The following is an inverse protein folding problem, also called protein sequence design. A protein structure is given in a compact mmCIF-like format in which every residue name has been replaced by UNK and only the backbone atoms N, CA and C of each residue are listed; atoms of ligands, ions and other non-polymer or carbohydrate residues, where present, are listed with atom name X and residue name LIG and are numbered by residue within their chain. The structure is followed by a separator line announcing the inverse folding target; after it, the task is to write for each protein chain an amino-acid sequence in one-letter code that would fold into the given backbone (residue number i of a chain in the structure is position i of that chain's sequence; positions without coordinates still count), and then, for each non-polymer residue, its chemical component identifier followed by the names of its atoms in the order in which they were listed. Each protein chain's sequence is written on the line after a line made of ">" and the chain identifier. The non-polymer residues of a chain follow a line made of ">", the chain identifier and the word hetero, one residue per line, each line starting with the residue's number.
data_IF_693496164474
#
_entry.id   IF_693496164474
#
_cell.length_a   1.000
_cell.length_b   1.000
_cell.length_c   1.000
_cell.angle_alpha   90.00
_cell.angle_beta   90.00
_cell.angle_gamma   90.00
#
_symmetry.space_group_name_H-M   'P 1'
#
loop_
_entity.id
_entity.type
_entity.pdbx_description
1 polymer ?
#
# COMPACT_ATOMS: atom_id res chain seq x y z
N UNK A 1 -3.49 -8.32 19.87
CA UNK A 1 -3.91 -7.14 19.49
C UNK A 1 -3.04 -7.43 18.26
N UNK A 2 -3.97 -7.83 16.65
CA UNK A 2 -2.83 -7.41 15.75
C UNK A 2 -3.27 -6.04 15.20
N UNK A 3 -2.79 -5.14 15.04
CA UNK A 3 -3.63 -4.01 14.66
C UNK A 3 -3.25 -4.25 13.18
N UNK A 4 -4.23 -4.13 13.10
CA UNK A 4 -4.63 -3.94 11.19
C UNK A 4 -4.04 -2.76 10.57
N UNK A 5 -3.64 -2.83 9.47
CA UNK A 5 -3.06 -2.01 8.74
C UNK A 5 -4.09 -1.85 7.23
N UNK A 6 -4.81 -0.79 6.64
CA UNK A 6 -4.96 -0.63 5.50
C UNK A 6 -3.83 0.06 5.06
N UNK A 7 -3.07 -0.12 4.06
CA UNK A 7 -2.54 0.52 2.83
C UNK A 7 -2.96 0.97 1.80
N UNK A 8 -3.49 2.32 1.50
CA UNK A 8 -3.61 2.34 -0.04
C UNK A 8 -2.77 2.96 -0.27
N UNK A 9 -2.35 2.88 -2.08
CA UNK A 9 -1.44 2.95 -2.96
C UNK A 9 -1.71 3.62 -4.16
N UNK A 10 -1.51 4.90 -4.65
CA UNK A 10 -1.84 5.88 -5.81
C UNK A 10 -0.88 5.13 -6.63
N UNK A 11 -1.38 4.43 -7.55
CA UNK A 11 0.24 3.88 -8.94
C UNK A 11 1.06 4.74 -9.04
N UNK A 12 0.07 6.20 -9.52
CA UNK A 12 0.64 7.25 -10.42
C UNK A 12 1.68 8.47 -9.38
N UNK A 13 1.35 8.23 -7.94
CA UNK A 13 2.07 8.83 -7.18
C UNK A 13 4.00 8.53 -7.36
N UNK A 14 4.41 9.75 -7.08
CA UNK A 14 5.83 9.56 -7.17
C UNK A 14 6.47 9.37 -8.22
N UNK A 15 5.93 9.85 -9.70
CA UNK A 15 6.20 10.24 -10.58
C UNK A 15 6.07 8.99 -11.34
N UNK A 16 4.96 8.39 -11.15
CA UNK A 16 4.48 6.40 -11.59
C UNK A 16 5.52 5.44 -10.59
N UNK A 17 6.18 5.96 -9.43
CA UNK A 17 6.61 4.98 -8.94
C UNK A 17 6.18 4.50 -7.58
N UNK A 18 4.62 4.61 -7.61
CA UNK A 18 3.89 4.90 -6.24
C UNK A 18 3.61 3.06 -6.35
N UNK A 19 3.60 2.37 -7.35
CA UNK A 19 2.96 0.81 -7.89
C UNK A 19 4.37 0.09 -7.26
N UNK A 20 5.40 0.54 -7.08
CA UNK A 20 6.97 -0.32 -7.27
C UNK A 20 7.07 0.05 -5.61
N UNK A 21 6.62 1.27 -5.08
CA UNK A 21 6.73 1.68 -3.21
C UNK A 21 5.67 0.98 -2.61
N UNK A 22 4.79 0.39 -3.08
CA UNK A 22 3.72 -0.66 -2.51
C UNK A 22 4.32 -2.32 -1.95
N UNK A 23 4.95 -2.51 -2.37
CA UNK A 23 5.66 -3.97 -1.88
C UNK A 23 6.72 -3.35 -0.72
N UNK A 24 7.54 -2.84 -1.27
CA UNK A 24 8.35 -2.79 0.06
C UNK A 24 7.85 -1.99 1.41
N UNK A 25 6.81 -1.11 1.03
CA UNK A 25 6.33 -0.79 2.66
C UNK A 25 5.54 -1.74 3.26
N UNK A 26 4.76 -2.54 2.42
CA UNK A 26 3.67 -3.16 2.86
C UNK A 26 4.82 -4.83 3.40
N UNK A 27 5.89 -5.13 3.00
CA UNK A 27 6.71 -6.16 3.06
C UNK A 27 7.57 -5.21 5.28
N UNK A 28 7.63 -3.98 4.74
CA UNK A 28 8.37 -3.79 5.90
C UNK A 28 7.39 -3.62 7.25
N UNK A 29 6.01 -3.01 7.09
CA UNK A 29 4.94 -3.73 8.00
C UNK A 29 4.73 -4.97 8.43
N UNK A 30 4.69 -5.87 7.63
CA UNK A 30 4.20 -7.15 8.16
C UNK A 30 5.49 -7.94 8.69
N UNK A 31 6.53 -7.02 8.35
CA UNK A 31 8.07 -7.50 9.37
C UNK A 31 8.09 -7.14 10.14
N UNK A 32 7.57 -6.19 10.63
CA UNK A 32 6.81 -5.63 12.31
C UNK A 32 5.83 -6.39 12.26
N UNK A 33 5.11 -7.65 12.33
CA UNK A 33 4.11 -7.64 12.93
C UNK A 33 2.71 -7.45 12.84
N UNK A 34 2.68 -6.56 11.87
CA UNK A 34 0.96 -5.95 11.44
C UNK A 34 0.78 -7.01 10.58
N UNK A 35 -0.58 -6.95 10.87
CA UNK A 35 -2.03 -7.47 9.48
C UNK A 35 -1.77 -6.56 8.85
N UNK A 36 -1.78 -6.89 7.17
CA UNK A 36 -1.28 -5.51 6.09
C UNK A 36 -2.12 -5.79 5.12
N UNK A 37 -3.34 -5.12 5.03
CA UNK A 37 -4.62 -4.67 3.60
C UNK A 37 -3.67 -3.66 2.49
N UNK A 38 -3.65 -4.06 1.65
CA UNK A 38 -3.30 -3.41 0.60
C UNK A 38 -4.22 -3.45 -0.66
N UNK A 39 -4.78 -1.84 -0.64
CA UNK A 39 -5.78 -1.60 -1.56
C UNK A 39 -5.18 -0.58 -2.48
N UNK A 40 -5.29 -0.84 -3.87
CA UNK A 40 -4.72 -0.18 -5.32
C UNK A 40 -6.05 0.97 -5.31
N UNK A 41 -5.48 2.02 -5.61
CA UNK A 41 -6.39 3.66 -6.09
C UNK A 41 -6.10 2.97 -7.66
N UNK A 42 -8.00 2.83 -7.90
CA UNK A 42 -8.04 3.05 -9.49
C UNK A 42 -8.24 4.32 -10.03
N UNK A 43 -8.36 4.95 -11.55
CA UNK A 43 -8.75 5.86 -11.73
C UNK A 43 -10.26 5.72 -11.58
N UNK A 44 -11.01 6.91 -10.40
CA UNK A 44 -11.98 6.79 -10.50
C UNK A 44 -12.59 6.97 -12.37
N UNK A 45 -14.20 6.70 -11.86
CA UNK A 45 -14.98 7.03 -13.79
C UNK A 45 -15.08 8.80 -13.04
N UNK A 46 -15.32 9.22 -14.37
CA UNK A 46 -15.37 10.74 -14.88
C UNK A 46 -16.76 10.75 -14.00
#
# INVERSE_FOLDING_TARGET
>A
MTSEITLFVNPTAGRGRGAHAAQPAASALRAAGFAVRTVLGVDAAD
#
